data_IF_640601037100
#
_entry.id   IF_640601037100
#
_cell.length_a   1.000
_cell.length_b   1.000
_cell.length_c   1.000
_cell.angle_alpha   90.00
_cell.angle_beta   90.00
_cell.angle_gamma   90.00
#
_symmetry.space_group_name_H-M   'P 1'
#
loop_
_entity.id
_entity.type
_entity.pdbx_description
1 polymer ?
#
# COMPACT_ATOMS: atom_id res chain seq x y z
N UNK A 1 -34.23 -0.73 -9.68
CA UNK A 1 -33.22 -1.47 -9.81
C UNK A 1 -32.12 -1.22 -8.58
N UNK A 2 -32.48 -2.19 -8.01
CA UNK A 2 -31.44 -3.37 -6.72
C UNK A 2 -30.29 -2.62 -6.77
N UNK A 3 -29.36 -1.75 -6.18
CA UNK A 3 -27.98 -2.08 -6.70
C UNK A 3 -27.49 -2.51 -5.71
N UNK A 4 -27.28 -3.87 -5.83
CA UNK A 4 -26.06 -4.81 -5.51
C UNK A 4 -24.87 -4.49 -5.07
N UNK A 5 -24.87 -3.78 -3.75
CA UNK A 5 -23.48 -3.43 -3.33
C UNK A 5 -22.62 -4.98 -3.37
N UNK A 6 -21.22 -3.83 -3.21
CA UNK A 6 -20.29 -4.44 -3.21
C UNK A 6 -20.33 -5.46 -1.43
N UNK A 7 -20.00 -6.36 -0.89
CA UNK A 7 -19.94 -6.96 0.07
C UNK A 7 -18.80 -6.96 1.01
N UNK A 8 -18.83 -6.76 1.90
CA UNK A 8 -17.57 -6.81 2.86
C UNK A 8 -16.37 -7.56 3.28
N UNK A 9 -16.98 -8.55 2.85
CA UNK A 9 -15.48 -9.59 2.60
C UNK A 9 -15.18 -9.79 1.33
N UNK A 10 -14.27 -8.79 0.73
CA UNK A 10 -13.59 -8.48 -0.69
C UNK A 10 -12.76 -9.69 -0.81
N UNK A 11 -11.71 -9.47 -1.92
CA UNK A 11 -10.98 -10.31 -2.42
C UNK A 11 -9.55 -9.35 -1.50
N UNK A 12 -8.26 -9.98 -1.35
CA UNK A 12 -7.23 -9.88 -1.37
C UNK A 12 -6.39 -10.14 -1.85
N UNK A 13 -5.42 -9.07 -2.98
CA UNK A 13 -4.19 -9.74 -3.71
C UNK A 13 -2.85 -8.74 -2.84
N UNK A 14 -2.20 -9.49 -2.70
CA UNK A 14 -0.12 -8.88 -2.29
C UNK A 14 0.78 -9.25 -3.61
N UNK A 15 1.19 -8.52 -4.25
CA UNK A 15 2.21 -8.03 -4.99
C UNK A 15 3.32 -7.41 -4.39
N UNK A 16 4.48 -8.56 -4.26
CA UNK A 16 5.99 -7.69 -4.16
C UNK A 16 6.16 -7.14 -5.16
N UNK A 17 6.16 -5.81 -5.51
CA UNK A 17 6.82 -5.09 -6.57
C UNK A 17 8.10 -4.89 -6.99
N UNK A 18 9.15 -5.82 -6.55
CA UNK A 18 10.30 -6.19 -7.13
C UNK A 18 10.11 -7.82 -8.42
N UNK A 19 8.64 -7.95 -7.94
CA UNK A 19 8.48 -9.00 -9.03
C UNK A 19 8.34 -8.21 -10.60
N UNK A 20 8.06 -7.08 -10.49
CA UNK A 20 7.97 -7.22 -12.10
C UNK A 20 8.81 -6.16 -12.38
N UNK A 21 10.36 -6.03 -11.17
CA UNK A 21 11.35 -6.10 -12.53
C UNK A 21 11.84 -7.06 -13.59
N UNK A 22 12.42 -5.85 -15.03
CA UNK A 22 13.21 -6.53 -15.64
C UNK A 22 14.45 -6.65 -15.48
N UNK A 23 15.12 -6.27 -14.05
CA UNK A 23 16.74 -6.59 -14.07
C UNK A 23 16.99 -6.55 -12.35
N UNK A 24 18.14 -7.38 -12.01
CA UNK A 24 18.30 -7.81 -10.33
C UNK A 24 18.72 -6.31 -9.80
N UNK A 25 19.16 -5.12 -10.99
CA UNK A 25 19.19 -3.43 -10.19
C UNK A 25 18.45 -2.96 -10.12
N UNK A 26 16.70 -3.32 -10.91
CA UNK A 26 15.28 -2.45 -10.92
C UNK A 26 15.09 -3.40 -9.42
N UNK A 27 15.05 -4.90 -9.47
CA UNK A 27 14.85 -5.70 -8.07
C UNK A 27 15.77 -5.10 -7.12
N UNK A 28 16.54 -4.83 -6.95
CA UNK A 28 16.85 -3.98 -5.52
C UNK A 28 16.26 -2.92 -5.40
N UNK A 29 16.00 -2.24 -6.30
CA UNK A 29 15.34 -0.67 -6.21
C UNK A 29 13.78 -0.91 -5.10
N UNK A 30 13.14 -1.61 -5.94
CA UNK A 30 11.60 -2.55 -5.54
C UNK A 30 11.90 -3.26 -4.20
N UNK A 31 13.05 -3.60 -3.80
CA UNK A 31 13.18 -4.34 -2.52
C UNK A 31 12.19 -3.98 -1.72
N UNK A 32 11.49 -4.86 -1.27
CA UNK A 32 10.72 -5.23 0.22
C UNK A 32 9.32 -3.71 0.49
N UNK A 33 8.77 -3.26 -1.16
CA UNK A 33 7.81 -2.70 -1.40
C UNK A 33 6.66 -3.89 -2.43
N UNK A 34 5.48 -3.74 -1.40
CA UNK A 34 4.32 -4.51 -1.53
C UNK A 34 3.20 -3.48 -1.93
N UNK A 35 2.50 -3.82 -2.83
CA UNK A 35 1.14 -3.52 -3.55
C UNK A 35 0.33 -4.61 -2.83
N UNK A 36 -0.99 -4.20 -2.43
CA UNK A 36 -2.06 -4.58 -1.57
C UNK A 36 -3.46 -4.29 -2.87
N UNK A 37 -3.67 -5.00 -3.08
CA UNK A 37 -5.27 -5.12 -4.14
C UNK A 37 -6.26 -5.66 -2.97
N UNK A 38 -7.46 -4.52 -2.38
CA UNK A 38 -8.25 -4.81 -2.00
C UNK A 38 -9.69 -4.59 -2.89
N UNK A 39 -10.22 -6.04 -3.53
CA UNK A 39 -11.61 -5.97 -4.59
C UNK A 39 -10.64 -5.89 -5.71
N UNK A 40 -10.01 -6.03 -5.99
CA UNK A 40 -9.20 -5.30 -7.41
C UNK A 40 -8.80 -4.28 -7.60
N UNK A 41 -9.02 -3.35 -6.92
CA UNK A 41 -8.38 -2.23 -6.90
C UNK A 41 -6.77 -1.83 -5.89
N UNK A 42 -6.25 -1.69 -6.57
CA UNK A 42 -4.84 -1.47 -5.45
C UNK A 42 -4.76 -0.11 -5.14
N UNK A 43 -5.08 -0.36 -3.64
CA UNK A 43 -5.37 0.69 -2.84
C UNK A 43 -4.03 1.19 -2.09
N UNK A 44 -3.35 -0.37 -1.51
CA UNK A 44 -2.38 -0.11 -0.11
C UNK A 44 -1.29 -0.37 -0.45
N UNK A 45 0.12 0.98 -0.76
CA UNK A 45 1.20 0.43 -0.86
C UNK A 45 2.04 0.55 0.47
N UNK A 46 2.66 -0.78 0.76
CA UNK A 46 3.63 -0.82 1.75
C UNK A 46 5.15 -0.23 1.70
N UNK A 47 5.84 0.78 1.72
CA UNK A 47 6.77 1.11 1.27
C UNK A 47 7.82 1.60 2.30
N UNK A 48 9.08 0.49 2.26
CA UNK A 48 10.00 0.56 3.36
C UNK A 48 10.56 2.04 3.37
N UNK A 49 11.09 2.79 4.61
CA UNK A 49 11.33 3.77 5.20
C UNK A 49 12.15 4.67 4.40
N UNK A 50 11.68 6.16 4.02
CA UNK A 50 11.80 7.16 2.83
C UNK A 50 12.95 7.60 4.05
N UNK A 51 13.54 8.97 3.64
CA UNK A 51 14.16 9.79 4.26
C UNK A 51 13.62 10.77 4.46
N UNK A 52 14.06 11.33 5.67
CA UNK A 52 12.90 12.72 5.87
C UNK A 52 12.69 13.54 4.81
N UNK A 53 13.62 13.89 3.64
CA UNK A 53 13.68 15.03 2.81
C UNK A 53 13.52 14.03 1.60
N UNK A 54 12.25 15.11 0.86
CA UNK A 54 11.78 14.40 -0.44
C UNK A 54 13.35 14.22 -1.39
N UNK A 55 13.31 13.49 -2.20
CA UNK A 55 15.02 13.77 -3.61
C UNK A 55 13.86 14.84 -4.39
N UNK A 56 14.89 15.74 -4.68
CA UNK A 56 14.81 16.76 -5.91
C UNK A 56 14.01 16.47 -7.05
N UNK A 57 13.97 15.22 -7.28
CA UNK A 57 12.90 14.69 -8.46
C UNK A 57 11.53 14.99 -7.81
N UNK A 58 11.27 14.29 -6.84
CA UNK A 58 10.22 14.24 -6.05
C UNK A 58 9.45 15.59 -5.96
N UNK A 59 9.72 16.33 -5.52
CA UNK A 59 9.44 18.08 -5.11
C UNK A 59 9.10 18.70 -6.48
N UNK A 60 9.50 18.34 -7.66
CA UNK A 60 9.27 18.95 -8.67
C UNK A 60 8.04 18.05 -9.80
N UNK A 61 8.16 17.49 -9.73
CA UNK A 61 6.96 16.12 -10.12
C UNK A 61 6.87 14.61 -9.82
N UNK A 62 5.92 14.08 -9.94
CA UNK A 62 6.26 12.54 -9.97
C UNK A 62 7.10 12.22 -10.61
N UNK A 63 8.15 11.44 -10.69
CA UNK A 63 9.13 10.84 -11.70
C UNK A 63 8.81 9.83 -12.34
N UNK A 64 9.21 9.52 -13.66
CA UNK A 64 8.65 8.72 -14.40
C UNK A 64 9.32 6.79 -14.32
N UNK A 65 8.62 6.18 -14.17
CA UNK A 65 9.60 4.81 -13.60
C UNK A 65 10.76 4.46 -14.65
N UNK A 66 11.25 5.13 -15.39
CA UNK A 66 12.46 4.88 -16.24
C UNK A 66 13.35 6.05 -15.39
N UNK A 67 13.05 7.36 -14.57
CA UNK A 67 13.82 7.63 -14.09
C UNK A 67 14.77 7.79 -12.47
N UNK A 68 14.37 6.71 -12.49
CA UNK A 68 14.53 6.03 -10.60
C UNK A 68 16.13 5.52 -11.25
N UNK A 69 16.68 6.11 -10.58
CA UNK A 69 18.14 5.87 -10.22
C UNK A 69 18.44 5.00 -8.58
N UNK A 70 17.89 5.15 -7.80
CA UNK A 70 17.77 4.99 -6.43
C UNK A 70 17.22 4.36 -5.91
N UNK A 71 16.74 3.59 -5.08
CA UNK A 71 15.59 2.75 -3.94
C UNK A 71 15.17 3.90 -3.39
N UNK A 72 15.44 5.34 -2.75
CA UNK A 72 14.73 6.38 -2.21
C UNK A 72 13.99 6.96 -2.77
N UNK A 73 14.43 7.12 -4.26
CA UNK A 73 13.55 7.66 -5.28
C UNK A 73 12.45 6.62 -5.90
N UNK A 74 12.45 5.57 -5.91
CA UNK A 74 11.79 5.07 -6.10
C UNK A 74 10.57 4.82 -4.62
N UNK A 75 11.21 4.69 -3.47
CA UNK A 75 9.94 4.80 -2.47
C UNK A 75 9.34 6.04 -2.53
N UNK A 76 10.02 7.04 -2.64
CA UNK A 76 9.31 8.72 -2.23
C UNK A 76 8.37 8.49 -3.36
N UNK A 77 8.23 7.88 -4.64
CA UNK A 77 7.59 8.05 -5.96
C UNK A 77 5.92 7.07 -5.51
N UNK A 78 6.39 5.92 -4.93
CA UNK A 78 5.63 4.73 -4.30
C UNK A 78 4.37 5.83 -3.48
N UNK A 79 5.23 6.58 -2.46
CA UNK A 79 4.64 6.85 -1.76
C UNK A 79 3.62 7.82 -2.24
N UNK A 80 4.16 8.92 -2.93
CA UNK A 80 3.22 9.80 -3.69
C UNK A 80 2.07 10.01 -4.94
N UNK A 81 2.27 8.24 -5.42
CA UNK A 81 1.51 7.36 -6.23
C UNK A 81 0.43 6.50 -5.78
N UNK A 82 1.21 5.99 -4.69
CA UNK A 82 -0.30 5.28 -4.20
C UNK A 82 -1.11 5.97 -3.27
N UNK A 83 -2.71 5.80 -2.98
CA UNK A 83 -3.69 6.55 -2.63
C UNK A 83 -3.74 6.06 -1.13
N UNK A 84 -3.13 5.43 -0.49
CA UNK A 84 -2.62 4.86 0.61
C UNK A 84 -1.37 4.44 0.80
N UNK A 85 -0.89 4.64 2.02
CA UNK A 85 0.83 3.94 1.98
C UNK A 85 1.23 4.04 3.26
N UNK A 86 1.71 2.45 3.52
CA UNK A 86 1.95 2.23 5.08
C UNK A 86 3.45 2.60 5.19
N UNK A 87 4.60 3.21 5.74
CA UNK A 87 5.60 2.96 6.13
C UNK A 87 6.22 3.09 7.47
N UNK A 88 7.15 3.02 7.76
CA UNK A 88 7.98 2.87 9.41
C UNK A 88 8.64 4.25 9.40
N UNK A 89 8.05 4.59 10.58
CA UNK A 89 8.71 6.24 11.42
C UNK A 89 8.32 6.07 12.90
N UNK A 90 9.40 5.56 13.49
CA UNK A 90 9.34 5.77 14.95
C UNK A 90 8.98 6.56 15.99
N UNK A 91 8.83 7.95 15.09
CA UNK A 91 8.41 9.15 15.51
C UNK A 91 7.05 9.54 15.20
N UNK A 92 7.03 8.88 14.23
CA UNK A 92 5.61 9.80 13.80
C UNK A 92 4.53 8.16 13.56
N UNK A 93 5.58 6.48 14.34
CA UNK A 93 4.31 5.75 14.54
C UNK A 93 2.71 5.39 15.29
N UNK A 94 1.68 5.56 14.77
CA UNK A 94 0.30 5.36 15.22
C UNK A 94 -0.36 6.85 14.80
N UNK A 95 0.18 7.53 14.04
CA UNK A 95 -0.42 8.58 12.86
C UNK A 95 -0.53 8.53 11.89
N UNK A 96 -1.00 9.71 10.99
CA UNK A 96 -1.70 9.58 9.71
C UNK A 96 -1.04 10.78 9.16
N UNK A 97 -0.47 10.67 8.05
CA UNK A 97 0.08 12.09 7.26
C UNK A 97 -0.56 12.03 5.91
N UNK A 98 0.01 13.34 5.63
CA UNK A 98 -0.30 13.44 4.05
C UNK A 98 0.59 13.76 3.19
N UNK A 99 0.99 13.21 1.93
CA UNK A 99 2.20 13.75 0.92
C UNK A 99 1.86 13.93 -0.16
N UNK A 100 2.25 14.34 -0.97
CA UNK A 100 2.11 15.08 -2.74
C UNK A 100 1.36 16.70 -2.59
N UNK A 101 0.72 16.50 -4.13
CA UNK A 101 -0.08 17.95 -3.97
C UNK A 101 -1.63 18.34 -3.53
N UNK A 102 -2.12 19.15 -3.06
CA UNK A 102 -3.48 19.70 -2.77
C UNK A 102 -4.31 18.99 -3.47
N UNK A 103 -4.28 18.59 -4.95
CA UNK A 103 -5.45 18.28 -5.70
C UNK A 103 -4.99 16.97 -5.94
N UNK A 104 -3.64 15.95 -5.44
CA UNK A 104 -3.88 14.25 -5.15
C UNK A 104 -3.14 14.48 -4.42
N UNK A 105 -3.76 14.60 -3.05
CA UNK A 105 -2.92 13.92 -2.13
C UNK A 105 -2.87 12.55 -1.88
N UNK A 106 -1.95 11.85 -1.28
CA UNK A 106 -1.27 10.53 -0.84
C UNK A 106 -1.39 10.15 0.60
N UNK A 107 -2.27 9.77 1.01
CA UNK A 107 -2.50 9.52 2.73
C UNK A 107 -1.55 8.37 3.25
N UNK A 108 -0.58 8.50 4.39
CA UNK A 108 0.72 7.63 4.67
C UNK A 108 -0.20 7.67 6.12
N UNK A 109 0.11 6.25 6.53
CA UNK A 109 0.04 5.80 7.69
C UNK A 109 1.63 4.91 8.71
N UNK A 110 1.95 5.92 9.24
CA UNK A 110 2.86 5.10 9.81
C UNK A 110 2.85 4.09 11.23
N UNK A 111 3.84 3.67 10.96
CA UNK A 111 4.28 2.17 11.95
C UNK A 111 5.05 2.70 12.26
N UNK A 112 5.44 1.34 13.42
CA UNK A 112 7.34 1.64 14.23
C UNK A 112 7.91 0.46 12.82
N UNK A 113 9.19 0.55 12.71
CA UNK A 113 10.02 -0.38 12.37
C UNK A 113 10.16 -1.58 12.35
N UNK A 114 9.59 -2.41 14.22
CA UNK A 114 8.72 -3.85 14.24
C UNK A 114 7.85 -4.21 13.66
N UNK A 115 6.88 -3.44 13.43
CA UNK A 115 5.40 -3.53 13.10
C UNK A 115 5.70 -3.82 11.28
N UNK A 116 6.38 -2.51 11.06
CA UNK A 116 6.88 -3.02 9.55
C UNK A 116 7.30 -4.08 9.04
N UNK A 117 8.31 -4.82 9.84
CA UNK A 117 9.31 -5.76 9.59
C UNK A 117 8.24 -7.17 9.59
N UNK A 118 7.38 -6.99 10.66
CA UNK A 118 6.39 -8.14 10.88
C UNK A 118 5.40 -7.98 10.12
N UNK A 119 4.94 -6.96 9.35
CA UNK A 119 4.09 -7.30 8.42
C UNK A 119 4.37 -7.17 6.69
N UNK A 120 6.31 -7.17 6.44
CA UNK A 120 6.58 -7.68 5.49
C UNK A 120 6.74 -9.20 5.04
N UNK A 121 7.05 -9.85 6.64
CA UNK A 121 7.02 -10.89 7.24
C UNK A 121 5.53 -11.76 6.56
N UNK A 122 4.55 -11.04 6.61
CA UNK A 122 3.53 -11.52 6.82
C UNK A 122 3.08 -11.64 5.39
N UNK A 123 3.30 -10.23 4.64
CA UNK A 123 3.12 -9.92 3.33
C UNK A 123 3.57 -10.97 2.23
N UNK A 124 4.91 -11.16 2.60
CA UNK A 124 5.43 -12.37 1.65
C UNK A 124 4.73 -13.90 1.46
N UNK A 125 4.45 -13.98 2.69
CA UNK A 125 3.77 -15.26 3.04
C UNK A 125 2.35 -15.07 2.29
N UNK A 126 1.51 -13.90 2.49
CA UNK A 126 0.24 -13.64 1.81
C UNK A 126 0.47 -14.01 0.67
N UNK A 127 1.86 -13.13 0.09
CA UNK A 127 2.21 -13.11 -1.86
C UNK A 127 1.79 -14.74 -2.14
N UNK A 128 2.56 -15.43 -1.84
CA UNK A 128 2.70 -16.95 -2.22
C UNK A 128 1.20 -17.70 -2.57
N UNK A 129 0.24 -17.10 -1.75
CA UNK A 129 -1.19 -17.21 -1.47
C UNK A 129 -1.91 -16.73 -2.07
N UNK A 130 -2.14 -15.22 -2.24
CA UNK A 130 -3.38 -14.31 -2.68
C UNK A 130 -2.30 -13.45 -4.16
N UNK A 131 -1.25 -14.22 -4.79
CA UNK A 131 -0.69 -13.41 -5.82
C UNK A 131 -1.04 -14.32 -7.06
N UNK A 132 -1.65 -14.13 -8.07
CA UNK A 132 -2.50 -14.43 -9.18
C UNK A 132 -4.03 -13.73 -9.74
N UNK A 133 -3.95 -13.61 -10.96
CA UNK A 133 -4.82 -13.03 -12.02
C UNK A 133 -6.48 -13.11 -11.27
N UNK A 134 -6.82 -14.13 -10.81
CA UNK A 134 -8.33 -14.46 -10.04
C UNK A 134 -8.08 -14.59 -8.66
N UNK A 135 -8.12 -13.30 -7.76
CA UNK A 135 -8.08 -13.25 -6.61
C UNK A 135 -9.21 -14.42 -5.90
N UNK A 136 -8.74 -15.74 -5.39
CA UNK A 136 -9.48 -16.24 -4.43
C UNK A 136 -9.44 -15.87 -2.95
N UNK A 137 -8.91 -15.94 -2.42
CA UNK A 137 -8.07 -15.43 -0.82
C UNK A 137 -9.42 -14.28 -0.49
N UNK A 138 -10.13 -14.46 0.43
CA UNK A 138 -11.16 -13.45 0.85
C UNK A 138 -10.87 -12.75 2.22
N UNK A 139 -11.13 -11.69 2.55
CA UNK A 139 -10.85 -10.70 3.76
C UNK A 139 -10.73 -11.71 4.90
N UNK A 140 -12.08 -11.92 5.52
CA UNK A 140 -12.02 -12.91 6.35
C UNK A 140 -11.28 -14.25 6.76
N UNK A 141 -10.95 -14.81 5.55
CA UNK A 141 -9.84 -15.96 5.78
C UNK A 141 -8.76 -15.88 6.45
N UNK A 142 -8.53 -13.88 6.51
CA UNK A 142 -6.91 -13.72 6.41
C UNK A 142 -7.01 -12.67 7.72
N UNK A 143 -8.33 -12.80 8.63
CA UNK A 143 -8.40 -11.84 9.99
C UNK A 143 -7.19 -12.28 10.93
N UNK A 144 -6.92 -13.81 10.46
CA UNK A 144 -5.95 -14.32 11.63
C UNK A 144 -4.30 -13.28 11.40
N UNK A 145 -4.21 -12.65 10.80
CA UNK A 145 -2.85 -12.20 10.27
C UNK A 145 -3.00 -10.44 10.91
N UNK A 146 -1.75 -10.40 11.10
CA UNK A 146 -1.37 -8.58 11.90
C UNK A 146 -1.86 -7.70 10.65
N UNK A 147 -1.32 -7.63 9.49
CA UNK A 147 -1.20 -7.12 8.59
C UNK A 147 -2.29 -7.04 7.81
N UNK A 148 -3.53 -8.23 8.13
CA UNK A 148 -4.52 -7.25 7.29
C UNK A 148 -5.93 -6.90 8.69
N UNK A 149 -5.48 -7.19 9.54
CA UNK A 149 -6.19 -6.37 10.77
C UNK A 149 -5.85 -5.00 10.82
N UNK A 150 -4.49 -5.23 10.43
CA UNK A 150 -4.05 -3.47 10.56
C UNK A 150 -4.33 -2.64 9.34
N UNK A 151 -4.72 -3.29 8.42
CA UNK A 151 -5.87 -2.36 7.28
C UNK A 151 -6.92 -2.32 7.49
N UNK A 152 -7.90 -3.36 8.04
CA UNK A 152 -9.12 -3.35 8.68
C UNK A 152 -9.28 -2.20 9.29
N UNK A 153 -8.56 -2.02 10.49
CA UNK A 153 -8.87 -1.33 11.67
C UNK A 153 -8.55 -0.07 11.58
N UNK A 154 -7.47 0.22 10.84
CA UNK A 154 -6.26 1.55 10.27
C UNK A 154 -6.41 2.16 9.28
N UNK A 155 -6.21 0.88 8.33
CA UNK A 155 -6.75 1.93 6.76
C UNK A 155 -8.07 1.70 6.48
N UNK A 156 -8.35 0.80 6.51
CA UNK A 156 -10.37 1.48 5.94
C UNK A 156 -10.99 1.72 7.14
N UNK A 157 -10.72 1.22 8.15
CA UNK A 157 -11.36 1.84 9.48
C UNK A 157 -11.17 3.45 9.63
N UNK A 158 -10.14 4.07 9.12
CA UNK A 158 -9.83 5.58 9.56
C UNK A 158 -11.19 6.70 8.90
N UNK A 159 -11.92 6.03 7.77
CA UNK A 159 -12.35 7.04 7.13
C UNK A 159 -12.18 8.05 6.02
N UNK A 160 -10.32 7.54 5.87
CA UNK A 160 -9.70 8.51 4.68
C UNK A 160 -10.03 7.68 3.66
N UNK A 161 -10.62 6.74 3.54
CA UNK A 161 -10.87 6.19 2.25
C UNK A 161 -11.87 7.26 1.29
N UNK A 162 -10.99 7.30 -0.33
CA UNK A 162 -11.64 8.25 -1.20
C UNK A 162 -13.46 7.10 -0.91
N UNK A 163 -14.55 8.13 -1.52
CA UNK A 163 -15.99 7.32 -1.62
C UNK A 163 -15.41 6.16 -2.11
N UNK A 164 -15.17 6.28 -3.61
CA UNK A 164 -15.28 5.03 -4.39
C UNK A 164 -14.29 4.14 -3.84
N UNK A 165 -13.52 4.17 -3.24
CA UNK A 165 -12.74 3.24 -2.93
C UNK A 165 -13.80 2.72 -1.17
N UNK A 166 -14.10 3.09 -0.51
CA UNK A 166 -14.97 2.27 0.36
C UNK A 166 -16.55 2.12 0.16
N UNK A 167 -16.77 2.49 -1.46
CA UNK A 167 -17.65 1.97 -2.23
C UNK A 167 -17.64 0.55 -2.62
N UNK A 168 -16.50 0.42 -3.17
CA UNK A 168 -15.78 -0.66 -3.83
C UNK A 168 -15.26 -1.64 -2.39
N UNK A 169 -15.50 -1.69 -1.36
CA UNK A 169 -15.21 -2.38 -0.20
C UNK A 169 -16.29 -2.51 0.90
N UNK A 170 -17.50 -2.12 0.41
CA UNK A 170 -18.99 -2.14 0.82
C UNK A 170 -18.60 -1.25 1.98
N UNK A 171 -18.26 -0.63 2.37
CA UNK A 171 -18.19 0.49 3.25
C UNK A 171 -18.66 2.15 3.19
N UNK A 172 -19.45 1.91 1.89
CA UNK A 172 -20.60 3.07 1.48
C UNK A 172 -21.61 2.83 2.17
N UNK A 173 -21.67 3.46 3.77
CA UNK A 173 -23.24 3.98 4.05
C UNK A 173 -22.91 5.20 4.93
#
# INVERSE_FOLDING_TARGET
>A
MVKIGNPANYTVQVFPDEWEAESPEEEARFAGIFSVALNLHGLITFVPGVPADPPPLAAARPPREDEFTTAAEVRWCELLNSPYSVTPDDTRAGTVGEVGSEESPATVFYVTGEEFAAFTTELWELAEIASGGNPRVRRDELLDRAVIRFIEDRVVGSGRLRPEHAASLGRAG
#
